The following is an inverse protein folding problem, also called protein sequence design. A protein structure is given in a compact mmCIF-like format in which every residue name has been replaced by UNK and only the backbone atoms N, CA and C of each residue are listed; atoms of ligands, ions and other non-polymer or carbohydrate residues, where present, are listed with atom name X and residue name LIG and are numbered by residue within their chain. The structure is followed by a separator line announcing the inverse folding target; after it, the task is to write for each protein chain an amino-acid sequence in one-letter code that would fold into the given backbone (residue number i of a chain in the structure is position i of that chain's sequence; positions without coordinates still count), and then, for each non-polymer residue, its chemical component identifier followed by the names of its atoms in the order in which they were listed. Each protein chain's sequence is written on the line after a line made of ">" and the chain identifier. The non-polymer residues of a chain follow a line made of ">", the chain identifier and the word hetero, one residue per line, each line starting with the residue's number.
data_IF_130607932557
#
_entry.id   IF_130607932557
#
_cell.length_a   1.000
_cell.length_b   1.000
_cell.length_c   1.000
_cell.angle_alpha   90.00
_cell.angle_beta   90.00
_cell.angle_gamma   90.00
#
_symmetry.space_group_name_H-M   'P 1'
#
loop_
_entity.id
_entity.type
_entity.pdbx_description
1 polymer ?
#
# COMPACT_ATOMS: atom_id res chain seq x y z
N UNK A 1 -5.37 21.65 14.64
CA UNK A 1 -5.68 20.35 14.41
C UNK A 1 -6.62 20.72 12.63
N UNK A 2 -7.07 21.87 12.42
CA UNK A 2 -7.75 21.76 11.40
C UNK A 2 -7.18 21.87 9.81
N UNK A 3 -6.06 23.11 10.00
CA UNK A 3 -4.89 23.21 9.19
C UNK A 3 -4.51 21.85 8.31
N UNK A 4 -3.87 21.20 9.42
CA UNK A 4 -2.97 19.97 8.93
C UNK A 4 -3.68 18.65 8.31
N UNK A 5 -5.17 18.63 8.94
CA UNK A 5 -6.18 17.56 8.79
C UNK A 5 -6.72 18.19 7.08
N UNK A 6 -6.82 19.40 6.43
CA UNK A 6 -7.19 19.68 5.37
C UNK A 6 -6.09 19.66 4.31
N UNK A 7 -4.62 20.00 4.50
CA UNK A 7 -3.63 19.78 3.90
C UNK A 7 -3.18 18.46 3.88
N UNK A 8 -3.30 17.47 5.05
CA UNK A 8 -3.42 16.05 4.44
C UNK A 8 -4.63 15.57 3.33
N UNK A 9 -5.50 16.06 3.88
CA UNK A 9 -6.39 15.30 3.30
C UNK A 9 -6.68 15.82 1.58
N UNK A 10 -5.89 17.27 1.24
CA UNK A 10 -5.79 17.56 -0.34
C UNK A 10 -4.57 16.71 -0.79
N UNK A 11 -4.09 16.59 0.06
CA UNK A 11 -2.54 15.32 -0.68
C UNK A 11 -3.24 14.20 -0.54
N UNK A 12 -4.06 13.05 0.35
CA UNK A 12 -4.17 12.08 -0.05
C UNK A 12 -5.57 11.74 -1.01
N UNK A 13 -6.51 12.72 -1.03
CA UNK A 13 -8.06 12.12 -1.74
C UNK A 13 -7.66 11.98 -3.13
N UNK A 14 -6.59 12.32 -4.38
CA UNK A 14 -6.65 11.34 -5.32
C UNK A 14 -6.30 10.21 -5.18
N UNK A 15 -5.68 9.43 -4.31
CA UNK A 15 -5.14 8.00 -3.84
C UNK A 15 -6.30 7.26 -3.51
N UNK A 16 -7.41 8.02 -2.78
CA UNK A 16 -8.56 7.22 -1.88
C UNK A 16 -9.41 7.13 -3.18
N UNK A 17 -9.76 8.41 -3.99
CA UNK A 17 -10.55 8.09 -5.13
C UNK A 17 -10.24 7.15 -6.12
N UNK A 18 -9.34 6.84 -6.68
CA UNK A 18 -8.46 5.73 -7.27
C UNK A 18 -8.27 4.59 -6.80
N UNK A 19 -8.18 4.26 -5.54
CA UNK A 19 -8.62 3.10 -4.81
C UNK A 19 -10.10 2.84 -5.20
N UNK A 20 -11.03 3.47 -5.11
CA UNK A 20 -12.13 3.47 -4.99
C UNK A 20 -12.90 3.52 -6.02
N UNK A 21 -12.18 3.82 -7.04
CA UNK A 21 -12.93 3.77 -8.49
C UNK A 21 -12.38 2.10 -9.18
N UNK A 22 -11.14 1.87 -9.03
CA UNK A 22 -10.07 0.52 -9.65
C UNK A 22 -9.95 -0.57 -8.61
N UNK A 23 -9.85 -0.22 -7.43
CA UNK A 23 -9.71 -1.16 -6.55
C UNK A 23 -7.82 -1.50 -5.86
N UNK A 24 -8.24 -1.59 -4.62
CA UNK A 24 -6.43 -1.97 -3.79
C UNK A 24 -5.39 -2.14 -5.16
N UNK A 25 -5.98 -3.57 -5.75
CA UNK A 25 -4.88 -4.11 -6.35
C UNK A 25 -4.19 -3.94 -7.91
N UNK A 26 -5.39 -3.38 -8.92
CA UNK A 26 -4.82 -2.26 -10.14
C UNK A 26 -4.25 -1.07 -9.28
N UNK A 27 -4.67 -0.23 -8.68
CA UNK A 27 -3.97 0.60 -8.08
C UNK A 27 -2.42 0.28 -7.63
N UNK A 28 -2.65 -0.52 -6.67
CA UNK A 28 -0.88 -0.79 -6.56
C UNK A 28 -0.08 -1.03 -7.67
N UNK A 29 -0.90 -1.59 -8.49
CA UNK A 29 -0.22 -1.85 -9.75
C UNK A 29 0.63 -0.63 -10.76
N UNK A 30 -0.23 0.07 -10.57
CA UNK A 30 -0.15 1.62 -11.47
C UNK A 30 0.94 2.15 -10.35
N UNK A 31 0.49 2.41 -9.48
CA UNK A 31 1.32 3.63 -8.53
C UNK A 31 2.07 3.03 -7.70
N UNK A 32 3.97 2.82 -8.03
CA UNK A 32 5.30 3.06 -7.76
C UNK A 32 5.25 3.12 -6.16
N UNK A 33 4.89 4.99 -5.72
CA UNK A 33 4.59 5.38 -4.36
C UNK A 33 3.95 4.61 -3.12
N UNK A 34 2.48 4.51 -3.70
CA UNK A 34 1.83 3.64 -2.70
C UNK A 34 2.24 2.63 -2.45
N UNK A 35 2.51 1.52 -3.37
CA UNK A 35 3.13 -0.16 -2.95
C UNK A 35 4.15 0.54 -2.00
N UNK A 36 5.39 1.48 -2.11
CA UNK A 36 6.41 1.91 -1.06
C UNK A 36 5.83 1.73 0.39
N UNK A 37 4.62 2.80 0.31
CA UNK A 37 3.75 2.45 1.47
C UNK A 37 2.94 1.53 2.10
N UNK A 38 2.98 0.57 1.55
CA UNK A 38 1.91 -0.52 1.87
C UNK A 38 3.28 -1.73 3.15
N UNK A 39 2.83 -1.10 4.27
CA UNK A 39 3.35 -2.23 5.59
C UNK A 39 2.57 -4.09 5.54
N UNK A 40 1.59 -4.03 4.96
CA UNK A 40 1.02 -5.69 4.92
C UNK A 40 -0.28 -5.43 3.72
N UNK A 41 -0.19 -6.81 3.03
CA UNK A 41 -0.72 -7.77 2.10
C UNK A 41 -1.30 -9.01 2.50
N UNK A 42 -2.75 -9.51 2.30
CA UNK A 42 -2.91 -10.25 2.50
C UNK A 42 -2.20 -11.03 3.58
N UNK A 43 -2.42 -10.78 4.47
CA UNK A 43 -1.67 -11.22 5.82
C UNK A 43 0.09 -11.49 5.73
N UNK A 44 0.57 -10.78 4.75
CA UNK A 44 2.36 -10.70 5.07
C UNK A 44 2.26 -9.07 4.89
N UNK A 45 3.91 -9.36 5.71
CA UNK A 45 4.60 -8.30 6.02
C UNK A 45 5.43 -7.96 5.08
N UNK A 46 5.01 -6.27 4.51
CA UNK A 46 5.54 -6.31 3.27
C UNK A 46 6.71 -5.15 3.29
N UNK A 47 7.23 -4.62 4.50
CA UNK A 47 8.10 -3.42 4.66
C UNK A 47 9.07 -4.04 6.07
N UNK A 48 10.43 -4.44 5.36
CA UNK A 48 11.24 -5.00 5.67
C UNK A 48 11.86 -4.44 7.38
N UNK A 49 11.75 -3.33 7.44
CA UNK A 49 12.28 -2.05 8.83
C UNK A 49 11.19 -2.93 10.10
N UNK A 50 9.96 -2.81 9.26
CA UNK A 50 8.51 -3.74 10.33
C UNK A 50 8.96 -5.11 10.95
N UNK A 51 9.57 -5.97 9.82
CA UNK A 51 9.57 -7.10 9.93
C UNK A 51 10.57 -7.34 10.50
N UNK A 52 12.29 -6.76 10.73
CA UNK A 52 12.92 -6.72 11.72
C UNK A 52 12.65 -6.32 13.18
N UNK A 53 12.15 -5.45 12.98
CA UNK A 53 11.36 -5.12 14.15
C UNK A 53 10.68 -5.91 15.29
N UNK A 54 9.81 -6.68 14.50
CA UNK A 54 8.96 -7.79 15.19
C UNK A 54 9.13 -9.16 15.29
N UNK A 55 10.15 -8.90 14.14
CA UNK A 55 10.63 -10.51 14.15
C UNK A 55 9.78 -11.38 13.44
N UNK A 56 9.17 -10.95 12.18
CA UNK A 56 8.01 -11.85 11.08
C UNK A 56 8.65 -11.49 10.00
N UNK A 57 7.81 -12.77 9.29
CA UNK A 57 8.82 -13.01 8.08
C UNK A 57 8.31 -11.76 7.27
N UNK A 58 9.11 -11.02 6.20
CA UNK A 58 9.04 -10.43 5.11
C UNK A 58 8.95 -10.95 4.03
N UNK A 59 7.59 -10.42 3.03
CA UNK A 59 7.62 -10.49 1.80
C UNK A 59 7.69 -9.12 0.92
N UNK A 60 8.03 -9.70 -0.63
CA UNK A 60 8.58 -8.29 -0.95
C UNK A 60 6.80 -8.28 -2.04
N UNK A 61 6.08 -7.16 -1.95
CA UNK A 61 5.09 -6.80 -2.25
C UNK A 61 4.78 -6.82 -3.86
N UNK A 62 6.19 -6.78 -5.05
CA UNK A 62 5.76 -6.68 -6.18
C UNK A 62 5.41 -8.28 -6.06
N UNK A 63 5.80 -8.84 -5.35
CA UNK A 63 6.19 -11.05 -5.79
C UNK A 63 4.75 -10.91 -5.76
N UNK A 64 4.17 -10.41 -4.31
CA UNK A 64 2.63 -10.86 -3.76
C UNK A 64 1.66 -10.44 -4.99
N UNK A 65 2.21 -9.17 -5.50
CA UNK A 65 1.30 -8.85 -6.15
C UNK A 65 1.33 -9.34 -7.61
N UNK A 66 2.23 -9.88 -8.21
CA UNK A 66 2.40 -10.86 -9.38
C UNK A 66 1.61 -12.69 -9.43
N UNK A 67 1.69 -13.06 -7.95
CA UNK A 67 1.19 -14.51 -7.44
C UNK A 67 -0.40 -14.17 -7.69
N UNK A 68 -1.14 -13.10 -7.04
CA UNK A 68 -2.22 -12.67 -6.98
C UNK A 68 -3.27 -12.46 -8.59
N UNK A 69 -2.61 -12.14 -9.51
CA UNK A 69 -2.63 -11.54 -11.05
C UNK A 69 -3.30 -13.31 -11.40
N UNK A 70 -2.81 -14.17 -11.37
CA UNK A 70 -3.01 -15.62 -11.21
C UNK A 70 -4.27 -16.20 -11.12
N UNK A 71 -5.37 -16.26 -10.53
CA UNK A 71 -6.40 -16.58 -9.65
C UNK A 71 -7.18 -15.91 -10.23
#
# INVERSE_FOLDING_TARGET
>A
ARTASHALNNSVLPWVLEVADDGLEKTLHGMSPLRKGVYTFQGQCTQQAVASLIECEYRNIDSLLSLNDRQ
#
